data_IF_167618017510
#
_entry.id   IF_167618017510
#
_cell.length_a   1.000
_cell.length_b   1.000
_cell.length_c   1.000
_cell.angle_alpha   90.00
_cell.angle_beta   90.00
_cell.angle_gamma   90.00
#
_symmetry.space_group_name_H-M   'P 1'
#
loop_
_entity.id
_entity.type
_entity.pdbx_description
1 polymer ?
#
# COMPACT_ATOMS: atom_id res chain seq x y z
N UNK A 1 -23.85 -11.65 13.70
CA UNK A 1 -23.03 -12.20 14.70
C UNK A 1 -21.48 -11.33 15.16
N UNK A 2 -21.66 -10.49 16.10
CA UNK A 2 -20.34 -9.92 16.33
C UNK A 2 -19.37 -11.20 16.50
N UNK A 3 -18.20 -11.21 16.19
CA UNK A 3 -17.22 -12.09 16.74
C UNK A 3 -16.29 -12.90 15.16
N UNK A 4 -17.29 -13.10 14.43
CA UNK A 4 -16.97 -13.88 13.22
C UNK A 4 -15.10 -13.77 12.62
N UNK A 5 -14.95 -12.50 12.99
CA UNK A 5 -13.23 -11.83 12.98
C UNK A 5 -12.91 -11.22 13.85
N UNK A 6 -11.42 -11.73 14.07
CA UNK A 6 -10.71 -11.18 15.42
C UNK A 6 -9.07 -10.20 14.60
N UNK A 7 -8.17 -10.10 14.79
CA UNK A 7 -7.08 -10.09 14.89
C UNK A 7 -5.89 -11.12 14.03
N UNK A 8 -6.33 -12.00 14.59
CA UNK A 8 -5.45 -13.51 14.28
C UNK A 8 -5.87 -13.82 13.26
N UNK A 9 -7.49 -13.45 12.61
CA UNK A 9 -7.28 -14.41 11.17
C UNK A 9 -6.89 -13.41 10.26
N UNK A 10 -6.44 -11.73 10.44
CA UNK A 10 -5.15 -11.28 9.38
C UNK A 10 -3.88 -11.73 9.28
N UNK A 11 -3.74 -12.86 7.52
CA UNK A 11 -2.90 -13.30 7.78
C UNK A 11 -1.62 -12.65 7.78
N UNK A 12 -1.57 -11.16 7.22
CA UNK A 12 -0.40 -10.59 6.86
C UNK A 12 -0.76 -9.18 6.43
N UNK A 13 -0.27 -7.94 6.75
CA UNK A 13 0.12 -6.64 6.63
C UNK A 13 0.48 -6.58 5.23
N UNK A 14 0.30 -5.73 4.27
CA UNK A 14 0.90 -5.60 3.21
C UNK A 14 2.03 -4.99 2.72
N UNK A 15 3.18 -4.96 4.03
CA UNK A 15 4.06 -4.27 3.86
C UNK A 15 5.27 -5.91 4.34
N UNK A 16 4.68 -6.68 5.07
CA UNK A 16 5.07 -7.90 5.15
C UNK A 16 5.15 -8.68 3.96
N UNK A 17 3.81 -8.88 3.19
CA UNK A 17 3.70 -9.29 1.94
C UNK A 17 5.11 -8.75 0.72
N UNK A 18 5.28 -7.68 0.78
CA UNK A 18 6.25 -6.90 0.03
C UNK A 18 7.70 -7.35 0.28
N UNK A 19 7.98 -7.27 1.99
CA UNK A 19 9.28 -7.51 2.11
C UNK A 19 9.60 -8.86 2.56
N UNK A 20 9.04 -9.56 1.43
CA UNK A 20 9.03 -10.88 1.25
C UNK A 20 8.82 -12.03 3.53
N UNK A 21 8.83 -10.96 4.60
CA UNK A 21 8.70 -11.90 5.88
C UNK A 21 7.29 -12.79 5.96
N UNK A 22 6.41 -11.88 4.96
CA UNK A 22 5.27 -13.39 4.85
C UNK A 22 5.30 -13.91 3.54
N UNK A 23 4.51 -14.93 3.53
CA UNK A 23 4.30 -15.23 2.15
C UNK A 23 3.00 -15.29 1.73
N UNK A 24 2.40 -14.62 0.34
CA UNK A 24 1.31 -14.41 0.10
C UNK A 24 0.10 -15.61 -0.60
N UNK A 25 -0.57 -15.75 -1.50
CA UNK A 25 -1.14 -16.76 -2.20
C UNK A 25 -0.42 -17.80 -2.39
N UNK A 26 -0.31 -19.04 -1.72
CA UNK A 26 0.18 -20.60 -2.55
C UNK A 26 -0.08 -21.50 -3.12
N UNK A 27 -1.98 -21.28 -3.11
CA UNK A 27 -2.11 -22.53 -3.55
C UNK A 27 -3.46 -22.11 -4.68
N UNK A 28 -3.74 -22.53 -5.83
CA UNK A 28 -4.58 -22.05 -6.40
C UNK A 28 -6.40 -22.01 -6.11
N UNK A 29 -6.47 -23.10 -5.27
CA UNK A 29 -7.94 -22.83 -4.37
C UNK A 29 -7.91 -22.06 -3.19
N UNK A 30 -7.20 -20.92 -2.86
CA UNK A 30 -7.27 -20.15 -1.77
C UNK A 30 -7.89 -18.93 -2.28
N UNK A 31 -8.78 -18.43 -1.40
CA UNK A 31 -9.73 -17.27 -1.41
C UNK A 31 -8.64 -16.23 -0.95
N UNK A 32 -8.44 -15.25 -1.41
CA UNK A 32 -7.76 -14.26 -0.54
C UNK A 32 -8.67 -13.26 -0.54
N UNK A 33 -8.45 -12.40 0.63
CA UNK A 33 -9.38 -10.65 0.48
C UNK A 33 -8.20 -9.87 1.15
N UNK A 34 -8.17 -8.73 0.25
CA UNK A 34 -6.92 -7.50 0.32
C UNK A 34 -8.21 -6.40 0.75
N UNK A 35 -8.13 -6.26 2.16
CA UNK A 35 -8.54 -5.10 2.70
C UNK A 35 -7.82 -3.96 3.27
N UNK A 36 -7.94 -2.52 2.15
CA UNK A 36 -7.34 -1.08 2.92
C UNK A 36 -8.34 -0.38 3.54
N UNK A 37 -7.45 0.53 4.00
CA UNK A 37 -8.46 1.66 4.09
C UNK A 37 -7.77 3.33 4.28
N UNK A 38 -6.51 3.02 3.51
CA UNK A 38 -5.80 4.09 2.70
C UNK A 38 -5.04 4.33 4.07
N UNK A 39 -3.49 4.87 3.60
CA UNK A 39 -2.45 4.94 4.37
C UNK A 39 -1.31 5.59 3.90
N UNK A 40 -1.83 7.15 4.95
CA UNK A 40 -1.29 8.62 4.14
C UNK A 40 0.49 8.51 3.73
N UNK A 41 1.27 7.61 4.05
CA UNK A 41 2.64 7.15 4.10
C UNK A 41 2.40 6.81 2.16
N UNK A 42 1.66 6.34 1.80
CA UNK A 42 1.72 5.60 0.32
C UNK A 42 1.23 7.03 -0.31
N UNK A 43 0.61 8.08 -0.03
CA UNK A 43 0.22 9.19 -0.81
C UNK A 43 1.38 9.97 -0.63
N UNK A 44 2.35 10.25 0.33
CA UNK A 44 3.45 11.02 0.18
C UNK A 44 4.70 10.03 -0.51
N UNK A 45 4.87 9.26 -0.49
CA UNK A 45 5.72 8.85 -1.29
C UNK A 45 4.92 8.77 -2.74
N UNK A 46 3.67 8.29 -3.00
CA UNK A 46 3.71 8.76 -4.87
C UNK A 46 3.61 9.95 -4.96
N UNK A 47 3.39 11.38 -4.21
CA UNK A 47 3.74 12.50 -4.55
C UNK A 47 5.28 12.60 -5.31
N UNK A 48 6.22 12.59 -3.78
CA UNK A 48 7.26 12.85 -3.80
C UNK A 48 7.70 12.05 -5.34
N UNK A 49 7.60 10.67 -5.93
CA UNK A 49 7.80 10.35 -6.94
C UNK A 49 7.12 11.05 -7.83
N UNK A 50 6.37 11.95 -8.35
CA UNK A 50 5.97 12.39 -9.01
C UNK A 50 6.59 13.65 -9.25
N UNK A 51 6.93 14.17 -8.58
CA UNK A 51 7.29 15.55 -8.28
C UNK A 51 8.68 15.81 -8.43
N UNK A 52 9.29 14.44 -8.24
CA UNK A 52 10.84 14.53 -9.01
C UNK A 52 10.68 14.16 -10.35
N UNK A 53 9.55 13.04 -10.61
CA UNK A 53 9.61 13.38 -12.47
C UNK A 53 9.15 14.75 -13.12
N UNK A 54 8.31 15.44 -12.68
CA UNK A 54 7.84 16.75 -12.91
C UNK A 54 9.34 17.31 -13.17
N UNK A 55 9.96 17.55 -12.21
CA UNK A 55 11.24 18.54 -11.79
C UNK A 55 12.57 17.80 -12.70
N UNK A 56 12.35 16.26 -13.34
CA UNK A 56 13.20 15.99 -14.48
C UNK A 56 12.75 16.12 -15.83
N UNK A 57 11.14 16.46 -16.11
CA UNK A 57 10.66 16.70 -17.37
C UNK A 57 10.59 18.25 -17.50
N UNK A 58 11.04 19.00 -16.16
CA UNK A 58 11.02 20.47 -16.10
C UNK A 58 9.47 21.30 -16.87
N UNK A 59 8.48 20.18 -15.67
CA UNK A 59 6.92 20.46 -15.53
C UNK A 59 6.64 21.04 -14.91
N UNK A 60 5.60 21.78 -14.64
CA UNK A 60 4.94 22.58 -13.35
C UNK A 60 5.31 24.36 -13.17
N UNK A 61 4.91 24.55 -11.84
CA UNK A 61 4.97 26.14 -12.02
C UNK A 61 5.26 25.98 -10.28
N UNK A 62 6.78 26.90 -10.05
CA UNK A 62 6.61 27.05 -8.70
C UNK A 62 6.09 28.64 -8.22
N UNK A 63 5.90 28.60 -6.75
CA UNK A 63 4.78 29.55 -6.55
C UNK A 63 5.57 29.93 -4.86
N UNK A 64 5.64 31.18 -5.06
CA UNK A 64 6.36 32.01 -4.12
C UNK A 64 5.71 32.17 -2.73
N UNK A 65 5.41 31.43 -1.52
CA UNK A 65 4.98 31.26 -0.21
C UNK A 65 4.66 32.79 0.52
#
# INVERSE_FOLDING_TARGET
AEGAMTADHVHAELGELVAGTKRGRTRDDELTVYKSVGVAVQDAAAAALVLTAARRASVGREIDL
#
